data_IF_443049787806
#
_entry.id   IF_443049787806
#
_cell.length_a   1.000
_cell.length_b   1.000
_cell.length_c   1.000
_cell.angle_alpha   90.00
_cell.angle_beta   90.00
_cell.angle_gamma   90.00
#
_symmetry.space_group_name_H-M   'P 1'
#
loop_
_entity.id
_entity.type
_entity.pdbx_description
1 polymer ?
#
# COMPACT_ATOMS: atom_id res chain seq x y z
N UNK A 1 -2.20 -31.07 -23.00
CA UNK A 1 -1.94 -29.75 -22.77
C UNK A 1 -3.65 -29.33 -22.07
N UNK A 2 -3.43 -29.07 -20.97
CA UNK A 2 -4.88 -28.53 -20.05
C UNK A 2 -5.00 -27.07 -21.30
N UNK A 3 -6.01 -26.63 -21.74
CA UNK A 3 -6.26 -25.38 -21.90
C UNK A 3 -6.06 -24.26 -21.25
N UNK A 4 -5.30 -23.66 -21.18
CA UNK A 4 -5.05 -22.36 -20.30
C UNK A 4 -6.37 -21.45 -20.45
N UNK A 5 -6.98 -21.75 -18.88
CA UNK A 5 -8.41 -20.48 -18.99
C UNK A 5 -7.58 -19.65 -18.71
N UNK A 6 -8.34 -18.57 -19.70
CA UNK A 6 -7.98 -16.97 -19.54
C UNK A 6 -8.32 -16.68 -18.07
N UNK A 7 -7.45 -16.52 -17.17
CA UNK A 7 -8.18 -16.00 -15.63
C UNK A 7 -8.67 -14.61 -15.78
N UNK A 8 -10.17 -14.69 -15.12
CA UNK A 8 -10.77 -13.48 -14.71
C UNK A 8 -9.73 -13.06 -13.81
N UNK A 9 -9.40 -11.17 -14.34
CA UNK A 9 -8.92 -10.56 -13.75
C UNK A 9 -9.41 -9.09 -13.45
N UNK A 10 -9.55 -8.81 -11.76
CA UNK A 10 -10.14 -7.39 -11.78
C UNK A 10 -9.24 -6.62 -10.77
N UNK A 11 -8.82 -5.84 -12.31
CA UNK A 11 -7.19 -5.04 -12.04
C UNK A 11 -8.06 -3.44 -11.19
N UNK A 12 -8.02 -3.08 -10.12
CA UNK A 12 -8.58 -1.60 -9.25
C UNK A 12 -7.81 -0.40 -9.44
N UNK A 13 -8.09 0.43 -9.99
CA UNK A 13 -6.76 1.75 -9.44
C UNK A 13 -7.70 2.44 -8.60
N UNK A 14 -7.30 2.80 -7.61
CA UNK A 14 -7.46 3.99 -6.48
C UNK A 14 -7.04 5.23 -7.27
N UNK A 15 -8.16 6.25 -7.38
CA UNK A 15 -7.77 7.75 -7.53
C UNK A 15 -8.20 8.53 -6.26
N UNK A 16 -7.69 9.54 -6.45
CA UNK A 16 -7.88 10.50 -5.42
C UNK A 16 -6.50 11.96 -6.07
N UNK A 17 -7.25 12.79 -6.60
CA UNK A 17 -6.98 13.89 -6.87
C UNK A 17 -5.52 14.09 -7.80
N UNK A 18 -5.39 12.80 -8.51
CA UNK A 18 -4.55 12.61 -9.06
C UNK A 18 -4.65 12.01 -10.37
N UNK A 19 -6.09 12.71 -11.36
CA UNK A 19 -6.79 11.96 -12.52
C UNK A 19 -5.58 11.49 -13.48
N UNK A 20 -5.07 12.62 -13.88
CA UNK A 20 -3.64 12.46 -14.76
C UNK A 20 -3.01 11.23 -14.91
N UNK A 21 -2.31 10.95 -13.52
CA UNK A 21 -1.56 10.47 -13.32
C UNK A 21 -1.90 8.71 -13.31
N UNK A 22 -3.35 8.44 -12.98
CA UNK A 22 -4.38 7.54 -13.08
C UNK A 22 -4.88 7.14 -14.23
N UNK A 23 -4.77 8.49 -15.41
CA UNK A 23 -5.12 7.56 -16.74
C UNK A 23 -3.79 6.94 -17.18
N UNK A 24 -2.44 7.82 -16.69
CA UNK A 24 -1.53 7.29 -17.30
C UNK A 24 -0.96 5.77 -16.89
N UNK A 25 -2.04 5.69 -15.27
CA UNK A 25 -1.22 4.31 -14.64
C UNK A 25 -2.59 3.13 -15.59
N UNK A 26 -3.82 3.58 -15.92
CA UNK A 26 -4.64 2.33 -16.38
C UNK A 26 -4.29 2.39 -17.52
N UNK A 27 -3.44 3.86 -18.45
CA UNK A 27 -2.95 3.09 -20.11
C UNK A 27 -1.66 1.96 -19.68
N UNK A 28 -0.81 2.16 -18.84
CA UNK A 28 0.33 0.75 -18.12
C UNK A 28 -0.36 -0.48 -18.13
N UNK A 29 -1.54 -0.22 -17.13
CA UNK A 29 -2.43 -1.42 -16.73
C UNK A 29 -3.04 -2.04 -18.12
N UNK A 30 -3.70 -1.44 -19.12
CA UNK A 30 -4.12 -1.70 -20.44
C UNK A 30 -3.60 -2.49 -21.14
N UNK A 31 -1.92 -2.04 -21.27
CA UNK A 31 -1.16 -2.93 -22.15
C UNK A 31 -0.17 -3.91 -21.92
N UNK A 32 -0.77 -4.32 -20.37
CA UNK A 32 -0.10 -5.40 -19.74
C UNK A 32 -1.22 -6.55 -19.22
N UNK A 33 -2.58 -5.81 -19.31
CA UNK A 33 -3.26 -6.77 -19.29
C UNK A 33 -4.07 -7.95 -19.99
N UNK A 34 -4.12 -9.19 -20.03
CA UNK A 34 -5.05 -10.01 -20.27
C UNK A 34 -5.97 -9.84 -21.19
N UNK A 35 -6.92 -10.78 -22.24
CA UNK A 35 -7.91 -10.76 -22.52
C UNK A 35 -8.77 -10.62 -21.73
N UNK A 36 -8.84 -11.52 -20.52
CA UNK A 36 -9.71 -11.75 -19.98
C UNK A 36 -9.77 -10.67 -18.19
N UNK A 37 -9.12 -9.34 -18.04
CA UNK A 37 -8.80 -8.76 -17.38
C UNK A 37 -9.94 -7.50 -17.42
N UNK A 38 -10.52 -6.89 -16.91
CA UNK A 38 -11.24 -5.74 -17.01
C UNK A 38 -10.59 -4.93 -15.64
N UNK A 39 -11.08 -3.19 -15.55
CA UNK A 39 -10.02 -2.36 -15.12
C UNK A 39 -11.46 -1.48 -14.53
N UNK A 40 -11.39 -1.56 -13.39
CA UNK A 40 -12.33 -0.31 -12.79
C UNK A 40 -11.29 0.89 -11.93
N UNK A 41 -11.57 1.98 -12.33
CA UNK A 41 -10.94 3.15 -11.68
C UNK A 41 -12.35 3.82 -10.81
N UNK A 42 -11.60 3.99 -9.18
CA UNK A 42 -12.23 4.35 -8.51
C UNK A 42 -11.92 5.66 -8.49
N UNK A 43 -12.92 6.54 -8.06
CA UNK A 43 -12.48 8.23 -7.54
C UNK A 43 -13.23 8.31 -6.35
N UNK A 44 -12.11 7.82 -4.98
CA UNK A 44 -12.32 8.12 -3.96
C UNK A 44 -12.57 9.81 -3.43
N UNK A 45 -13.73 10.14 -3.55
CA UNK A 45 -14.37 11.55 -3.64
C UNK A 45 -13.15 12.47 -3.53
N UNK A 46 -12.46 12.37 -5.02
CA UNK A 46 -11.50 13.42 -4.70
C UNK A 46 -11.49 15.34 -4.96
N UNK A 47 -12.89 15.38 -5.18
CA UNK A 47 -13.50 16.91 -5.08
C UNK A 47 -12.91 17.83 -5.53
N UNK A 48 -11.97 17.40 -6.47
CA UNK A 48 -11.14 18.25 -7.47
C UNK A 48 -11.40 18.45 -9.13
N UNK A 49 -12.65 17.73 -9.51
CA UNK A 49 -12.80 17.82 -10.77
C UNK A 49 -12.57 16.64 -11.26
N UNK A 50 -11.78 15.67 -10.60
CA UNK A 50 -10.68 14.49 -11.23
C UNK A 50 -12.24 13.33 -11.92
N UNK A 51 -13.17 13.24 -11.13
CA UNK A 51 -13.85 13.08 -11.53
C UNK A 51 -14.90 13.03 -13.15
N UNK A 52 -14.55 14.04 -13.76
CA UNK A 52 -15.05 14.55 -14.96
C UNK A 52 -13.96 14.37 -15.67
N UNK A 53 -12.77 14.75 -15.46
CA UNK A 53 -11.62 14.65 -16.26
C UNK A 53 -11.60 12.38 -16.92
N UNK A 54 -11.83 11.95 -15.69
CA UNK A 54 -11.58 10.15 -16.06
C UNK A 54 -12.60 9.95 -17.00
N UNK A 55 -13.92 10.72 -16.73
CA UNK A 55 -15.42 10.09 -17.01
C UNK A 55 -14.84 10.45 -18.82
N UNK A 56 -14.01 12.36 -18.94
CA UNK A 56 -14.08 12.21 -20.37
C UNK A 56 -13.21 11.27 -21.13
N UNK A 57 -11.88 10.81 -20.74
CA UNK A 57 -10.59 10.11 -20.87
C UNK A 57 -11.18 8.95 -21.36
N UNK A 58 -11.56 8.31 -20.35
CA UNK A 58 -12.18 6.73 -20.46
C UNK A 58 -13.17 6.98 -22.08
N UNK A 59 -13.97 8.22 -22.23
CA UNK A 59 -14.93 8.19 -23.23
C UNK A 59 -13.99 8.24 -24.80
N UNK A 60 -13.39 9.46 -24.56
CA UNK A 60 -12.45 9.82 -26.10
C UNK A 60 -11.43 8.51 -26.10
N UNK A 61 -10.46 7.76 -25.46
CA UNK A 61 -9.92 6.70 -25.64
C UNK A 61 -10.51 5.53 -26.31
N UNK A 62 -11.79 5.42 -25.93
CA UNK A 62 -12.92 4.14 -26.40
C UNK A 62 -12.56 2.94 -25.23
N UNK A 63 -12.15 3.35 -24.13
CA UNK A 63 -11.79 2.45 -23.05
C UNK A 63 -13.17 2.07 -22.65
N UNK A 64 -14.22 2.40 -22.48
CA UNK A 64 -15.64 1.65 -22.11
C UNK A 64 -16.22 0.73 -22.83
N UNK A 65 -15.31 0.16 -24.39
CA UNK A 65 -15.66 -0.77 -25.16
C UNK A 65 -16.32 -1.88 -24.40
N UNK A 66 -17.30 -2.68 -24.40
CA UNK A 66 -16.67 -3.97 -23.69
C UNK A 66 -16.26 -4.04 -22.11
N UNK A 67 -17.29 -2.86 -21.74
CA UNK A 67 -16.68 -2.74 -20.40
C UNK A 67 -15.18 -3.06 -19.74
N UNK A 68 -14.39 -2.54 -20.93
CA UNK A 68 -12.91 -2.66 -20.66
C UNK A 68 -12.57 -1.99 -19.44
N UNK A 69 -13.03 -0.89 -18.92
CA UNK A 69 -12.45 0.76 -18.17
C UNK A 69 -14.09 0.74 -17.74
N UNK A 70 -14.04 0.64 -16.11
CA UNK A 70 -15.22 1.12 -15.77
C UNK A 70 -15.27 2.05 -14.41
N UNK A 71 -15.68 3.39 -14.76
CA UNK A 71 -15.40 4.55 -13.40
C UNK A 71 -16.44 4.32 -12.48
N UNK A 72 -15.88 4.06 -11.23
CA UNK A 72 -17.01 3.81 -9.67
C UNK A 72 -16.54 5.66 -9.24
N UNK A 73 -17.23 6.31 -8.75
CA UNK A 73 -17.11 7.11 -8.22
C UNK A 73 -17.87 7.44 -6.41
N UNK A 74 -16.69 7.40 -5.60
CA UNK A 74 -17.21 6.83 -3.98
C UNK A 74 -17.93 8.42 -3.90
N UNK A 75 -18.86 8.23 -2.82
CA UNK A 75 -19.56 9.07 -2.23
C UNK A 75 -18.78 10.21 -1.14
N UNK A 76 -17.45 9.30 -0.42
CA UNK A 76 -16.60 9.88 0.51
C UNK A 76 -15.32 9.06 0.43
N UNK A 77 -14.01 10.23 0.84
CA UNK A 77 -13.15 9.37 0.44
C UNK A 77 -12.59 8.61 2.10
N UNK A 78 -12.63 7.16 1.70
CA UNK A 78 -12.72 5.98 2.80
C UNK A 78 -11.58 5.44 3.19
N UNK A 79 -10.45 6.24 2.64
CA UNK A 79 -8.93 6.14 2.22
C UNK A 79 -8.56 4.63 1.62
N UNK A 80 -7.52 4.12 1.64
CA UNK A 80 -7.00 3.15 0.58
C UNK A 80 -7.68 1.89 0.82
N UNK A 81 -8.07 1.15 1.68
CA UNK A 81 -8.82 0.04 1.78
C UNK A 81 -10.01 0.00 1.76
N UNK A 82 -11.04 1.27 2.40
CA UNK A 82 -12.51 1.41 1.72
C UNK A 82 -12.41 1.42 0.41
N UNK A 83 -11.67 2.32 -0.32
CA UNK A 83 -11.49 2.55 -2.00
C UNK A 83 -11.78 1.34 -2.63
N UNK A 84 -10.62 0.50 -2.52
CA UNK A 84 -10.26 -0.94 -3.01
C UNK A 84 -11.38 -1.83 -2.92
N UNK A 85 -11.85 -1.87 -1.85
CA UNK A 85 -12.92 -2.51 -1.52
C UNK A 85 -14.34 -2.40 -2.23
N UNK A 86 -14.22 -1.18 -2.74
CA UNK A 86 -15.38 -0.66 -3.86
C UNK A 86 -15.26 -1.46 -4.87
N UNK A 87 -14.03 -1.09 -5.54
CA UNK A 87 -13.77 -1.84 -6.53
C UNK A 87 -13.69 -3.15 -6.49
N UNK A 88 -14.03 -3.91 -5.67
CA UNK A 88 -13.67 -5.21 -5.31
C UNK A 88 -15.52 -5.99 -5.48
N UNK A 89 -16.44 -4.67 -4.84
CA UNK A 89 -17.48 -4.69 -4.66
C UNK A 89 -18.31 -4.96 -6.11
N UNK A 90 -17.55 -4.22 -7.02
CA UNK A 90 -18.25 -4.24 -8.40
C UNK A 90 -18.34 -5.35 -8.63
N UNK A 91 -17.29 -6.63 -9.11
CA UNK A 91 -17.03 -7.36 -9.52
C UNK A 91 -16.56 -7.20 -11.40
N UNK A 92 -16.74 -8.44 -12.04
CA UNK A 92 -16.88 -8.31 -13.16
C UNK A 92 -17.97 -8.09 -14.50
N UNK A 93 -18.02 -7.32 -15.68
CA UNK A 93 -18.73 -6.64 -15.84
C UNK A 93 -19.56 -7.78 -16.39
N UNK A 94 -19.83 -8.78 -16.49
CA UNK A 94 -20.60 -9.74 -17.01
C UNK A 94 -21.17 -10.81 -15.60
N UNK A 95 -21.12 -10.28 -14.76
CA UNK A 95 -21.49 -10.66 -13.12
C UNK A 95 -20.86 -11.44 -12.73
N UNK A 96 -19.87 -12.21 -13.21
CA UNK A 96 -19.12 -13.33 -13.63
C UNK A 96 -18.03 -12.64 -11.73
N UNK A 97 -17.65 -13.78 -11.19
CA UNK A 97 -16.62 -13.53 -10.17
C UNK A 97 -14.97 -13.38 -10.83
N UNK A 98 -14.23 -13.01 -10.33
CA UNK A 98 -12.77 -12.79 -10.95
C UNK A 98 -11.74 -14.46 -10.21
N UNK A 99 -11.21 -14.47 -10.65
CA UNK A 99 -10.24 -15.29 -10.33
C UNK A 99 -9.51 -14.33 -9.66
N UNK A 100 -9.06 -13.41 -10.14
CA UNK A 100 -7.66 -12.76 -9.38
C UNK A 100 -8.39 -11.28 -8.74
N UNK A 101 -7.69 -10.40 -7.79
CA UNK A 101 -7.64 -9.14 -7.92
C UNK A 101 -6.60 -8.27 -8.15
N UNK A 102 -6.16 -7.40 -8.73
CA UNK A 102 -4.70 -6.87 -9.13
C UNK A 102 -5.36 -5.08 -8.84
N UNK A 103 -4.65 -4.82 -7.11
CA UNK A 103 -4.74 -3.21 -6.87
C UNK A 103 -2.78 -3.22 -7.34
N UNK A 104 -3.46 -1.90 -8.29
CA UNK A 104 -2.39 -0.84 -8.48
C UNK A 104 -2.78 0.02 -8.13
N UNK A 105 -0.99 0.85 -7.52
CA UNK A 105 -1.70 2.18 -7.72
C UNK A 105 -1.86 3.06 -8.37
N UNK A 106 -2.26 4.42 -8.72
CA UNK A 106 -2.84 5.58 -9.59
C UNK A 106 -1.44 5.97 -10.27
N UNK A 107 -0.27 6.01 -9.31
CA UNK A 107 0.87 6.49 -9.44
C UNK A 107 1.91 5.28 -9.85
N UNK A 108 1.26 4.12 -10.01
CA UNK A 108 2.01 2.82 -10.81
C UNK A 108 1.93 2.05 -11.91
N UNK A 109 3.21 2.23 -12.25
CA UNK A 109 2.99 1.52 -13.82
C UNK A 109 3.82 0.43 -14.07
N UNK A 110 3.21 -0.60 -14.41
CA UNK A 110 3.73 -1.98 -14.35
C UNK A 110 4.65 -2.05 -16.02
N UNK A 111 5.65 -2.91 -15.87
CA UNK A 111 6.16 -3.45 -17.15
C UNK A 111 5.40 -4.05 -17.64
N UNK A 112 5.78 -4.49 -19.21
CA UNK A 112 5.34 -5.46 -19.72
C UNK A 112 5.43 -6.73 -19.34
N UNK A 113 4.50 -7.65 -19.40
CA UNK A 113 4.50 -9.08 -18.90
C UNK A 113 4.44 -8.83 -17.11
N UNK A 114 4.27 -7.80 -16.58
CA UNK A 114 4.09 -8.00 -15.43
C UNK A 114 3.32 -8.41 -14.73
N UNK A 115 2.14 -8.32 -15.32
CA UNK A 115 0.34 -8.90 -14.60
C UNK A 115 0.73 -10.65 -15.06
N UNK A 116 1.22 -11.10 -16.14
CA UNK A 116 1.22 -12.14 -16.63
C UNK A 116 1.75 -12.71 -15.81
N UNK A 117 2.96 -12.59 -15.40
CA UNK A 117 3.93 -13.06 -14.66
C UNK A 117 3.50 -13.64 -12.94
N UNK A 118 2.62 -12.64 -12.60
CA UNK A 118 2.44 -12.40 -11.42
C UNK A 118 1.00 -14.09 -11.12
N UNK A 119 0.35 -13.84 -12.27
CA UNK A 119 -0.74 -14.78 -12.50
C UNK A 119 0.18 -15.97 -12.77
N UNK A 120 0.80 -16.33 -13.52
CA UNK A 120 1.76 -17.27 -13.57
C UNK A 120 1.98 -17.87 -12.68
N UNK A 121 2.24 -16.95 -11.61
CA UNK A 121 3.38 -17.54 -9.91
C UNK A 121 2.18 -17.90 -9.02
N UNK A 122 0.75 -17.27 -9.79
CA UNK A 122 -0.12 -17.89 -8.61
C UNK A 122 -0.62 -19.12 -9.04
N UNK A 123 -0.35 -20.06 -10.60
CA UNK A 123 -1.17 -20.81 -10.64
C UNK A 123 -0.53 -21.73 -10.42
N UNK A 124 1.21 -21.63 -10.59
CA UNK A 124 1.75 -22.64 -10.14
C UNK A 124 2.25 -22.81 -8.64
N UNK A 125 1.78 -21.83 -8.01
CA UNK A 125 1.48 -21.97 -6.67
C UNK A 125 1.08 -21.95 -5.82
N UNK A 126 -0.09 -23.14 -5.28
CA UNK A 126 -1.48 -22.99 -5.46
C UNK A 126 -1.83 -22.56 -3.58
N UNK A 127 -0.70 -22.27 -2.66
CA UNK A 127 -0.73 -21.68 -1.58
C UNK A 127 -0.43 -20.61 -1.91
N UNK A 128 0.11 -19.86 -2.87
CA UNK A 128 -0.15 -18.49 -2.69
C UNK A 128 -1.46 -17.66 -3.01
N UNK A 129 -1.67 -17.30 -1.73
CA UNK A 129 -2.47 -16.11 -1.69
C UNK A 129 -2.29 -14.71 -2.19
N UNK A 130 -0.94 -13.86 -2.11
CA UNK A 130 -1.27 -13.07 -2.88
C UNK A 130 0.60 -12.83 -3.28
N UNK A 131 0.57 -11.94 -4.25
CA UNK A 131 2.43 -11.66 -5.06
C UNK A 131 2.05 -10.31 -5.03
N UNK A 132 3.46 -9.67 -4.77
CA UNK A 132 3.70 -8.60 -5.03
C UNK A 132 5.28 -7.84 -6.05
N UNK A 133 4.91 -7.16 -7.00
CA UNK A 133 6.03 -7.06 -7.50
C UNK A 133 7.05 -6.83 -7.15
N UNK A 134 8.59 -6.03 -7.79
CA UNK A 134 9.53 -5.18 -7.54
C UNK A 134 9.03 -3.90 -7.97
N UNK A 135 8.95 -2.97 -6.89
CA UNK A 135 8.68 -1.46 -7.38
C UNK A 135 10.14 -1.19 -7.20
N UNK A 136 10.61 0.08 -8.22
CA UNK A 136 11.11 0.98 -8.24
C UNK A 136 11.01 2.20 -8.63
N UNK A 137 11.45 3.45 -8.29
CA UNK A 137 11.34 4.61 -8.68
C UNK A 137 11.89 5.28 -9.90
N UNK A 138 11.23 6.29 -10.76
CA UNK A 138 12.21 7.17 -11.97
C UNK A 138 13.65 7.01 -12.04
N UNK A 139 13.92 6.92 -11.26
CA UNK A 139 15.38 6.73 -10.98
C UNK A 139 16.15 5.33 -10.70
N UNK A 140 14.99 4.62 -11.15
CA UNK A 140 15.57 3.04 -11.10
C UNK A 140 16.09 2.42 -9.61
N UNK A 141 15.46 3.28 -8.70
CA UNK A 141 16.04 2.60 -7.67
C UNK A 141 14.84 2.00 -7.15
N UNK A 142 15.68 0.91 -6.43
CA UNK A 142 14.75 0.11 -5.71
C UNK A 142 13.65 0.49 -4.50
N UNK A 143 12.41 0.61 -4.48
CA UNK A 143 11.95 0.82 -3.45
C UNK A 143 11.68 -0.48 -2.51
N UNK A 144 11.42 -0.38 -1.38
CA UNK A 144 11.40 -1.75 -0.10
C UNK A 144 9.84 -1.95 -0.45
N UNK A 145 9.13 -3.02 -0.84
CA UNK A 145 7.59 -3.82 -0.57
C UNK A 145 7.66 -5.06 -0.39
N UNK A 146 8.43 -5.46 0.17
CA UNK A 146 8.71 -6.72 0.92
C UNK A 146 8.92 -6.76 2.29
N UNK A 147 8.39 -7.11 3.53
CA UNK A 147 8.50 -6.51 4.77
C UNK A 147 7.92 -8.07 5.52
N UNK A 148 8.98 -7.64 6.53
CA UNK A 148 8.57 -8.59 8.02
C UNK A 148 7.20 -8.12 9.06
N UNK A 149 6.33 -8.77 9.38
CA UNK A 149 5.31 -8.14 10.43
C UNK A 149 5.90 -7.37 11.56
N UNK A 150 5.52 -6.15 11.52
CA UNK A 150 5.84 -5.36 12.48
C UNK A 150 5.25 -6.14 14.16
N UNK A 151 6.23 -5.86 14.84
CA UNK A 151 6.36 -6.86 16.49
C UNK A 151 6.87 -5.59 17.21
N UNK A 152 7.44 -6.10 18.40
CA UNK A 152 7.91 -5.17 19.85
C UNK A 152 9.12 -5.12 19.50
N UNK A 153 9.70 -5.97 18.89
CA UNK A 153 11.39 -6.19 18.62
C UNK A 153 11.44 -5.24 17.10
N UNK A 154 11.09 -5.55 16.88
CA UNK A 154 10.98 -4.82 15.27
C UNK A 154 11.07 -2.88 15.28
N UNK A 155 10.03 -2.64 16.69
CA UNK A 155 9.29 -1.57 16.30
C UNK A 155 10.60 -0.53 17.29
N UNK A 156 10.87 -1.33 18.08
CA UNK A 156 11.87 -0.96 19.07
C UNK A 156 13.16 -1.01 17.89
N UNK A 157 13.52 -1.70 17.12
CA UNK A 157 14.67 -2.03 16.23
C UNK A 157 14.55 -0.55 15.78
N UNK A 158 13.51 -0.31 14.95
CA UNK A 158 13.27 0.63 13.86
C UNK A 158 13.45 2.26 14.31
N UNK A 159 13.21 2.29 15.25
CA UNK A 159 13.27 3.51 16.29
C UNK A 159 14.42 4.18 16.48
N UNK A 160 15.26 2.57 17.47
CA UNK A 160 16.53 3.01 17.78
C UNK A 160 17.71 3.39 16.81
N UNK A 161 17.79 2.67 15.19
CA UNK A 161 18.57 3.10 14.45
C UNK A 161 20.18 2.93 14.35
N UNK A 162 20.21 2.09 15.12
CA UNK A 162 21.54 1.74 15.59
C UNK A 162 22.42 0.45 15.08
N UNK A 163 23.35 0.22 14.33
CA UNK A 163 23.71 -1.14 14.20
C UNK A 163 24.44 -1.73 15.19
N UNK A 164 24.31 -1.66 16.33
CA UNK A 164 24.74 -2.87 17.44
C UNK A 164 23.21 -3.96 17.75
N UNK A 165 21.93 -2.59 17.53
CA UNK A 165 20.74 -2.77 17.94
C UNK A 165 20.53 -3.89 17.02
N UNK A 166 20.35 -3.46 15.76
CA UNK A 166 19.80 -3.89 14.02
C UNK A 166 20.60 -5.11 13.79
N UNK A 167 22.38 -5.28 14.08
CA UNK A 167 22.67 -6.51 14.20
C UNK A 167 22.36 -7.67 15.16
N UNK A 168 21.90 -7.14 16.54
CA UNK A 168 20.85 -8.14 17.55
C UNK A 168 19.91 -8.40 16.99
N UNK A 169 18.88 -7.65 16.44
CA UNK A 169 17.45 -7.89 16.29
C UNK A 169 17.36 -8.36 14.71
N UNK A 170 18.76 -8.32 13.88
CA UNK A 170 18.52 -8.55 12.29
C UNK A 170 17.06 -9.32 11.94
N UNK A 171 16.16 -10.31 12.99
CA UNK A 171 15.27 -11.33 12.34
C UNK A 171 13.80 -10.25 12.59
N UNK A 172 14.09 -9.75 13.35
CA UNK A 172 12.97 -8.10 13.22
C UNK A 172 12.96 -6.99 12.75
N UNK A 173 13.62 -7.33 11.71
CA UNK A 173 14.14 -5.78 11.14
C UNK A 173 12.79 -5.70 10.01
N UNK A 174 11.84 -5.05 10.40
CA UNK A 174 10.43 -4.93 9.16
C UNK A 174 10.73 -4.64 7.56
N UNK A 175 12.00 -3.94 7.77
CA UNK A 175 12.27 -3.69 6.40
C UNK A 175 13.42 -4.29 5.83
N UNK A 176 13.60 -5.32 5.45
CA UNK A 176 14.94 -5.99 5.42
C UNK A 176 15.19 -5.31 3.63
N UNK A 177 17.09 -6.16 3.19
CA UNK A 177 17.15 -5.96 2.27
C UNK A 177 16.16 -6.74 1.20
N UNK A 178 16.04 -6.63 0.04
CA UNK A 178 15.05 -6.69 -1.12
C UNK A 178 15.52 -8.02 -1.55
N UNK A 179 14.58 -9.19 -1.33
CA UNK A 179 15.08 -10.62 -1.85
C UNK A 179 15.89 -10.37 -3.45
N UNK A 180 17.12 -11.64 -3.68
CA UNK A 180 16.80 -11.33 -5.36
C UNK A 180 16.20 -12.69 -6.11
N UNK A 181 15.47 -13.53 -5.81
CA UNK A 181 14.62 -14.44 -5.58
C UNK A 181 13.59 -14.48 -5.53
N UNK A 182 12.35 -14.72 -6.48
CA UNK A 182 11.12 -14.88 -5.60
C UNK A 182 10.94 -15.60 -4.17
N UNK A 183 10.33 -14.78 -3.64
CA UNK A 183 10.66 -15.54 -1.95
C UNK A 183 9.35 -15.17 -1.08
N UNK A 184 8.81 -16.19 -0.09
CA UNK A 184 8.06 -16.07 0.69
C UNK A 184 8.42 -15.04 1.61
N UNK A 185 7.32 -13.93 1.92
CA UNK A 185 7.53 -12.58 2.78
C UNK A 185 6.44 -12.93 3.99
N UNK A 186 6.46 -11.61 5.04
CA UNK A 186 5.15 -11.42 5.45
C UNK A 186 4.67 -10.74 4.90
N UNK A 187 4.77 -9.66 4.01
CA UNK A 187 3.63 -8.98 3.36
C UNK A 187 4.04 -8.05 2.43
N UNK A 188 3.76 -7.81 1.68
CA UNK A 188 3.67 -6.74 0.57
C UNK A 188 3.32 -5.44 0.37
N UNK A 189 3.93 -4.48 -0.23
CA UNK A 189 3.19 -3.36 -0.28
C UNK A 189 2.07 -3.27 -1.47
N UNK A 190 0.80 -2.51 -0.80
CA UNK A 190 -0.50 -2.16 -1.34
C UNK A 190 -0.08 -1.36 -3.09
N UNK A 191 1.26 -1.27 -4.09
CA UNK A 191 1.75 -0.64 -4.63
C UNK A 191 1.68 -1.31 -6.34
N UNK A 192 1.46 -2.48 -6.03
CA UNK A 192 1.44 -3.56 -6.60
C UNK A 192 1.22 -4.98 -6.65
N UNK A 193 0.08 -5.48 -6.09
CA UNK A 193 -0.22 -6.59 -5.52
C UNK A 193 -1.45 -7.67 -6.27
N UNK A 194 -1.25 -8.65 -6.54
CA UNK A 194 -1.93 -9.57 -7.28
C UNK A 194 -2.94 -10.64 -6.28
N UNK A 195 -4.05 -10.50 -6.11
CA UNK A 195 -4.76 -12.05 -4.81
C UNK A 195 -5.28 -12.28 -5.50
N UNK A 196 -5.35 -13.81 -4.64
CA UNK A 196 -6.26 -14.87 -5.13
C UNK A 196 -7.48 -14.56 -4.48
N UNK A 197 -8.88 -14.89 -5.57
CA UNK A 197 -10.28 -14.30 -5.20
C UNK A 197 -10.70 -14.94 -3.61
N UNK A 198 -10.65 -16.91 -4.22
CA UNK A 198 -10.77 -17.35 -2.98
C UNK A 198 -9.87 -17.43 -1.74
N UNK A 199 -8.51 -16.77 -1.73
CA UNK A 199 -8.48 -16.10 -0.39
C UNK A 199 -9.17 -15.17 0.02
N UNK A 200 -9.45 -14.22 -0.45
CA UNK A 200 -9.94 -13.25 0.24
C UNK A 200 -11.77 -13.35 0.25
N UNK A 201 -12.27 -14.81 -0.65
CA UNK A 201 -14.15 -15.08 0.30
C UNK A 201 -13.58 -15.88 1.67
N UNK A 202 -12.41 -16.38 2.01
CA UNK A 202 -11.71 -16.95 2.86
C UNK A 202 -11.62 -15.93 4.42
N UNK A 203 -10.80 -15.14 4.21
CA UNK A 203 -10.58 -14.50 5.47
C UNK A 203 -11.16 -12.84 5.18
N UNK A 204 -11.75 -12.30 3.86
CA UNK A 204 -12.96 -11.45 3.89
C UNK A 204 -11.56 -10.14 3.38
N UNK A 205 -11.78 -9.46 2.48
CA UNK A 205 -11.35 -7.96 1.59
C UNK A 205 -10.82 -7.17 3.18
N UNK A 206 -10.58 -5.55 2.78
CA UNK A 206 -9.14 -4.75 3.60
C UNK A 206 -10.76 -4.45 4.54
N UNK A 207 -9.69 -4.27 5.38
CA UNK A 207 -10.84 -3.69 6.96
C UNK A 207 -10.77 -2.28 6.40
N UNK A 208 -11.80 -1.76 6.43
CA UNK A 208 -12.28 0.05 6.67
C UNK A 208 -11.69 0.52 7.68
N UNK A 209 -11.94 0.28 8.81
CA UNK A 209 -11.12 0.88 9.70
C UNK A 209 -9.52 1.61 9.75
N UNK A 210 -8.96 0.43 8.54
CA UNK A 210 -7.82 1.54 8.36
C UNK A 210 -8.18 2.65 7.45
N UNK A 211 -7.36 3.83 7.73
CA UNK A 211 -7.66 4.81 6.78
C UNK A 211 -6.52 5.10 5.61
N UNK A 212 -5.70 4.60 6.61
CA UNK A 212 -4.05 4.28 4.82
C UNK A 212 -3.28 3.81 5.98
N UNK A 213 -2.24 3.14 5.52
CA UNK A 213 -1.07 2.23 5.95
C UNK A 213 -1.62 0.96 7.13
N UNK A 214 -1.10 0.18 7.32
CA UNK A 214 -1.45 -1.21 7.67
C UNK A 214 -2.57 -1.71 7.51
N UNK A 215 -3.07 -1.58 6.34
CA UNK A 215 -4.55 -2.20 5.63
C UNK A 215 -4.13 -3.49 4.95
N UNK A 216 -2.82 -3.13 4.19
CA UNK A 216 -2.24 -4.11 3.24
C UNK A 216 -1.55 -5.05 4.62
N UNK A 217 -1.04 -4.63 5.33
CA UNK A 217 0.05 -5.67 6.38
C UNK A 217 -1.30 -6.51 6.96
N UNK A 218 -2.30 -5.58 7.60
CA UNK A 218 -3.54 -6.64 7.87
C UNK A 218 -3.95 -7.87 7.42
N UNK A 219 -4.53 -7.31 5.99
CA UNK A 219 -4.98 -8.37 5.24
C UNK A 219 -3.62 -9.91 5.04
N UNK A 220 -2.55 -9.45 4.52
CA UNK A 220 -1.76 -10.16 5.02
C UNK A 220 -1.34 -11.01 6.03
N UNK A 221 -1.91 -10.30 6.99
CA UNK A 221 -1.65 -11.64 8.56
C UNK A 221 -2.99 -12.29 8.85
N UNK A 222 -3.64 -11.55 7.97
CA UNK A 222 -4.78 -12.46 7.94
C UNK A 222 -5.10 -14.05 6.85
N UNK A 223 -4.58 -13.75 5.95
CA UNK A 223 -4.30 -14.28 4.65
C UNK A 223 -2.98 -15.95 5.67
N UNK A 224 -1.71 -15.21 6.18
CA UNK A 224 -1.11 -16.25 6.54
C UNK A 224 -1.22 -16.59 7.43
N UNK A 225 -2.39 -16.56 8.76
CA UNK A 225 -3.14 -17.00 9.51
C UNK A 225 -3.70 -18.21 8.63
N UNK A 226 -4.42 -18.28 8.18
CA UNK A 226 -5.43 -18.49 7.31
C UNK A 226 -4.69 -20.14 6.32
N UNK A 227 -3.36 -19.86 6.64
CA UNK A 227 -2.45 -20.73 5.63
C UNK A 227 -1.96 -20.55 4.24
N UNK A 228 -2.71 -18.90 3.98
CA UNK A 228 -2.17 -18.63 3.21
C UNK A 228 -0.66 -17.74 3.01
N UNK A 229 -0.18 -18.09 1.09
CA UNK A 229 1.44 -17.66 1.46
C UNK A 229 1.33 -16.18 1.07
N UNK A 230 1.95 -15.04 1.01
CA UNK A 230 2.47 -14.08 0.09
C UNK A 230 3.63 -14.08 -0.26
N UNK A 231 4.08 -13.35 -1.68
CA UNK A 231 4.96 -14.09 -2.53
C UNK A 231 6.18 -12.57 -2.65
N UNK A 232 6.96 -12.33 -2.80
CA UNK A 232 8.26 -10.97 -3.45
C UNK A 232 8.64 -11.74 -4.36
N UNK A 233 8.13 -10.82 -5.86
CA UNK A 233 8.78 -11.41 -7.20
C UNK A 233 9.67 -10.27 -7.69
N UNK A 234 11.18 -10.68 -7.74
CA UNK A 234 12.06 -9.46 -8.04
C UNK A 234 11.84 -9.18 -9.54
N UNK A 235 11.59 -10.51 -10.47
CA UNK A 235 11.55 -10.76 -11.78
C UNK A 235 10.69 -9.52 -12.23
N UNK A 236 9.64 -8.90 -11.92
CA UNK A 236 8.67 -8.47 -12.48
C UNK A 236 8.02 -6.79 -11.68
N UNK A 237 8.55 -5.91 -12.45
CA UNK A 237 9.04 -4.22 -12.13
C UNK A 237 7.23 -3.64 -12.16
N UNK A 238 7.38 -2.83 -11.88
CA UNK A 238 6.53 -1.24 -11.54
C UNK A 238 7.56 -0.28 -11.04
N UNK A 239 6.72 0.90 -11.66
CA UNK A 239 7.71 1.98 -11.67
C UNK A 239 7.02 2.36 -11.21
N UNK A 240 7.05 3.26 -9.51
CA UNK A 240 5.95 3.75 -9.23
C UNK A 240 6.53 5.43 -8.43
N UNK A 241 6.29 6.58 -9.17
CA UNK A 241 6.35 7.84 -8.16
C UNK A 241 6.70 7.63 -6.82
N UNK A 242 5.54 7.39 -5.83
CA UNK A 242 5.32 7.04 -4.54
C UNK A 242 4.78 8.91 -4.11
N UNK A 243 4.08 8.24 -3.36
CA UNK A 243 3.51 9.88 -2.20
C UNK A 243 3.05 10.83 -2.98
N UNK A 244 2.42 10.73 -4.22
CA UNK A 244 1.79 11.51 -5.04
C UNK A 244 0.60 12.05 -4.75
N UNK A 245 -0.08 11.15 -4.36
CA UNK A 245 -1.90 11.20 -3.50
C UNK A 245 -1.62 11.48 -1.78
N UNK A 246 -0.52 11.20 -1.55
CA UNK A 246 0.00 11.07 0.03
C UNK A 246 0.73 12.06 0.96
N UNK A 247 1.16 13.06 -0.07
CA UNK A 247 2.62 13.87 0.64
C UNK A 247 3.47 13.38 1.52
N UNK A 248 3.54 11.78 1.99
CA UNK A 248 4.18 11.69 2.49
C UNK A 248 5.73 12.34 2.97
N UNK A 249 6.17 12.12 2.13
CA UNK A 249 7.70 12.60 1.58
C UNK A 249 8.00 14.01 2.33
N UNK A 250 6.58 14.90 2.47
CA UNK A 250 6.78 16.35 2.54
C UNK A 250 6.00 16.47 4.03
N UNK A 251 5.59 15.86 4.59
CA UNK A 251 5.17 15.71 5.89
C UNK A 251 6.03 16.45 6.86
N UNK A 252 5.39 17.21 7.36
CA UNK A 252 6.54 18.50 8.54
C UNK A 252 5.54 17.43 10.27
N UNK A 253 4.75 16.56 9.79
CA UNK A 253 4.42 16.23 11.09
C UNK A 253 3.05 15.05 10.37
N UNK A 254 3.62 13.74 11.22
CA UNK A 254 2.89 12.24 10.85
C UNK A 254 1.63 12.60 11.43
N UNK A 255 0.33 12.07 10.65
CA UNK A 255 -1.05 12.75 10.31
C UNK A 255 -1.52 11.77 11.86
N UNK A 256 -3.18 11.92 12.43
CA UNK A 256 -3.35 11.39 12.99
C UNK A 256 -4.10 9.93 12.54
N UNK A 257 -4.37 9.89 11.57
CA UNK A 257 -4.96 8.19 11.01
C UNK A 257 -3.50 7.48 10.80
N UNK A 258 -2.30 7.48 10.74
CA UNK A 258 -1.34 6.91 11.15
C UNK A 258 -1.29 6.09 12.41
N UNK A 259 -1.12 7.41 12.89
CA UNK A 259 -1.26 6.63 14.56
C UNK A 259 -3.03 5.70 14.83
N UNK A 260 -3.52 5.72 14.29
CA UNK A 260 -4.87 5.17 14.79
C UNK A 260 -4.98 3.93 14.35
N UNK A 261 -4.14 3.78 12.79
CA UNK A 261 -3.94 2.45 11.72
C UNK A 261 -3.21 1.37 12.71
N UNK A 262 -1.53 2.35 13.15
CA UNK A 262 -0.80 1.62 14.00
C UNK A 262 -1.34 1.12 15.38
N UNK A 263 -2.31 1.54 16.03
CA UNK A 263 -2.89 0.81 17.33
C UNK A 263 -3.66 0.56 16.96
N UNK A 264 -4.69 0.40 15.77
CA UNK A 264 -5.43 -0.55 15.48
C UNK A 264 -5.34 -2.02 15.24
N UNK A 265 -3.70 -1.84 14.22
CA UNK A 265 -3.16 -3.18 13.50
C UNK A 265 -2.61 -3.83 15.04
N UNK A 266 -2.22 -3.00 16.22
CA UNK A 266 -1.30 -4.10 16.89
C UNK A 266 -2.81 -4.60 18.04
N UNK A 267 -3.81 -3.92 17.83
CA UNK A 267 -4.93 -4.16 18.78
C UNK A 267 -5.89 -5.56 18.37
N UNK A 268 -5.96 -5.23 16.95
CA UNK A 268 -6.48 -6.17 16.58
C UNK A 268 -5.90 -7.67 15.89
N UNK A 269 -4.55 -7.61 15.59
CA UNK A 269 -3.81 -9.11 15.21
C UNK A 269 -2.73 -9.20 16.10
N UNK A 270 -3.32 -8.76 18.07
CA UNK A 270 -2.28 -9.43 18.84
C UNK A 270 -3.59 -9.25 20.52
N UNK A 271 -3.45 -7.94 20.92
CA UNK A 271 -3.85 -7.48 22.04
C UNK A 271 -3.21 -5.86 22.41
N UNK A 272 -4.33 -5.59 23.35
CA UNK A 272 -3.96 -4.06 24.02
C UNK A 272 -2.87 -4.26 24.66
N UNK A 273 -2.27 -5.23 25.82
CA UNK A 273 -1.39 -5.56 26.22
C UNK A 273 0.31 -5.56 25.33
N UNK A 274 0.02 -6.17 24.15
CA UNK A 274 1.28 -5.89 23.16
C UNK A 274 1.16 -4.61 22.70
N UNK A 275 -0.05 -3.98 22.20
CA UNK A 275 0.05 -2.45 21.65
C UNK A 275 0.53 -1.60 22.48
N UNK A 276 0.40 -1.94 24.09
CA UNK A 276 0.83 -0.79 24.97
C UNK A 276 2.69 -1.48 24.87
N UNK A 277 2.89 -2.59 24.56
CA UNK A 277 4.33 -2.85 24.70
C UNK A 277 5.19 -2.19 23.40
N UNK A 278 4.55 -2.81 22.21
CA UNK A 278 5.15 -2.43 20.87
C UNK A 278 4.83 -0.54 20.97
N UNK A 279 4.63 -0.13 21.69
CA UNK A 279 4.30 1.56 21.66
C UNK A 279 5.66 1.78 22.83
N UNK A 280 5.99 1.02 23.76
CA UNK A 280 6.94 1.72 24.65
C UNK A 280 7.94 1.26 24.04
N UNK A 281 8.42 0.06 23.32
CA UNK A 281 9.25 -0.20 22.83
C UNK A 281 10.23 0.75 21.62
N UNK A 282 8.91 1.22 20.84
CA UNK A 282 9.29 2.43 19.74
C UNK A 282 9.32 3.54 20.52
N UNK A 283 9.37 4.12 21.78
CA UNK A 283 8.92 5.12 22.35
C UNK A 283 10.82 4.87 22.83
N UNK A 284 10.93 3.72 23.08
CA UNK A 284 12.15 3.52 23.91
C UNK A 284 13.68 3.83 23.00
N UNK A 285 13.17 3.20 21.80
CA UNK A 285 14.46 2.73 20.59
C UNK A 285 14.13 4.37 19.76
N UNK A 286 13.14 5.28 19.85
CA UNK A 286 13.18 6.92 19.60
C UNK A 286 14.31 7.31 20.91
N UNK A 287 14.17 7.46 22.00
CA UNK A 287 14.77 7.83 22.72
C UNK A 287 16.24 8.09 22.64
N UNK A 288 16.59 6.59 22.58
CA UNK A 288 18.30 6.21 22.22
C UNK A 288 18.28 7.08 20.76
N UNK A 289 17.73 7.02 19.99
CA UNK A 289 18.14 7.21 18.96
C UNK A 289 18.03 8.93 18.79
N UNK A 290 17.37 9.92 19.44
CA UNK A 290 17.41 11.19 19.83
C UNK A 290 18.74 11.56 20.39
N UNK A 291 18.95 10.75 21.63
CA UNK A 291 19.89 10.97 22.49
C UNK A 291 21.38 10.85 21.47
N UNK A 292 21.36 10.04 20.44
CA UNK A 292 22.65 9.68 19.96
C UNK A 292 22.97 10.36 19.24
N UNK A 293 21.76 11.25 18.62
CA UNK A 293 21.85 12.50 17.64
C UNK A 293 22.23 13.78 18.20
N UNK A 294 22.12 14.05 19.59
CA UNK A 294 22.25 14.72 20.26
C UNK A 294 23.98 14.45 20.77
N UNK A 295 24.42 13.58 20.74
CA UNK A 295 25.42 13.79 21.38
C UNK A 295 26.49 13.64 19.85
N UNK A 296 26.24 13.30 19.07
CA UNK A 296 26.85 13.02 17.62
C UNK A 296 26.79 14.56 16.98
N UNK A 297 25.88 15.63 17.19
CA UNK A 297 25.22 16.39 16.26
C UNK A 297 24.68 16.63 15.05
N UNK A 298 24.07 15.22 14.84
CA UNK A 298 23.26 14.43 13.97
C UNK A 298 21.91 15.02 13.63
N UNK A 299 21.22 15.30 12.87
CA UNK A 299 19.87 15.72 12.85
C UNK A 299 18.51 14.53 12.85
N UNK A 300 17.80 14.69 13.98
CA UNK A 300 16.85 13.53 13.89
C UNK A 300 16.19 13.68 12.87
N UNK A 301 15.98 11.70 12.44
CA UNK A 301 15.56 11.49 11.18
C UNK A 301 13.49 11.60 11.56
N UNK A 302 13.18 11.73 12.32
CA UNK A 302 11.82 11.48 12.67
C UNK A 302 11.09 13.05 12.61
N UNK A 303 9.98 13.70 11.94
CA UNK A 303 9.62 14.43 12.15
C UNK A 303 9.50 15.19 13.79
N UNK A 304 9.82 16.53 13.45
CA UNK A 304 9.22 17.48 15.15
C UNK A 304 7.99 16.93 16.12
N UNK A 305 8.10 16.54 17.05
CA UNK A 305 7.01 15.96 17.86
C UNK A 305 6.96 14.51 17.46
N UNK A 306 7.31 13.69 16.75
CA UNK A 306 6.64 11.95 16.77
C UNK A 306 6.51 11.55 17.88
N UNK A 307 7.84 11.62 18.93
CA UNK A 307 7.53 10.97 19.66
C UNK A 307 6.72 11.14 20.91
N UNK A 308 6.45 12.41 21.19
CA UNK A 308 5.13 13.50 21.76
C UNK A 308 3.76 13.19 21.25
N UNK A 309 3.57 12.58 20.27
CA UNK A 309 2.49 12.82 19.56
C UNK A 309 1.82 11.59 19.69
N UNK A 310 2.76 10.49 19.31
CA UNK A 310 2.87 8.65 19.35
C UNK A 310 2.50 8.44 20.89
N UNK A 311 3.68 9.00 21.61
CA UNK A 311 3.05 9.17 23.52
C UNK A 311 1.29 9.50 24.05
N UNK A 312 1.00 10.87 23.62
CA UNK A 312 -0.40 11.06 23.52
C UNK A 312 -1.41 10.50 22.78
N UNK A 313 -0.95 10.14 21.60
CA UNK A 313 -2.53 8.96 20.48
C UNK A 313 -2.22 7.80 21.40
N UNK A 314 -1.20 7.16 22.12
CA UNK A 314 -1.31 6.05 22.57
C UNK A 314 -1.93 6.35 23.93
N UNK A 315 -2.36 6.96 24.87
CA UNK A 315 -2.97 7.59 26.42
C UNK A 315 -3.91 8.23 26.14
N UNK A 316 -4.45 8.02 24.71
CA UNK A 316 -6.05 8.56 24.00
C UNK A 316 -6.20 10.04 24.37
N UNK A 317 -5.11 10.86 24.78
CA UNK A 317 -4.90 12.20 24.00
C UNK A 317 -4.80 13.07 23.05
N UNK A 318 -6.00 13.87 22.74
CA UNK A 318 -5.54 14.79 21.23
C UNK A 318 -4.31 15.40 21.04
N UNK A 319 -3.71 15.11 19.44
CA UNK A 319 -2.59 15.73 19.44
C UNK A 319 -2.88 16.89 19.07
N UNK A 320 -2.12 18.02 19.85
CA UNK A 320 -2.02 19.44 19.41
C UNK A 320 -1.80 19.57 18.31
N UNK A 321 -2.86 20.48 17.75
CA UNK A 321 -2.78 21.14 16.38
C UNK A 321 -2.28 22.44 16.51
N UNK A 322 -0.75 22.55 16.84
CA UNK A 322 -0.62 24.04 16.41
C UNK A 322 -0.08 24.39 15.05
N UNK A 323 -1.94 24.77 14.46
CA UNK A 323 -1.95 25.68 13.51
C UNK A 323 -2.04 24.44 12.17
N UNK A 324 -3.18 25.04 11.31
CA UNK A 324 -3.40 24.56 9.95
C UNK A 324 -2.51 24.47 9.09
N UNK A 325 -1.99 23.02 8.76
CA UNK A 325 -0.72 22.97 7.53
C UNK A 325 -1.49 23.84 6.51
N UNK A 326 -1.88 25.39 6.66
CA UNK A 326 -2.04 25.95 4.53
C UNK A 326 -0.88 25.51 3.66
N UNK A 327 -1.41 24.45 3.19
CA UNK A 327 -0.42 23.70 1.56
C UNK A 327 -0.33 25.53 0.93
N UNK A 328 1.33 25.30 0.64
CA UNK A 328 1.66 26.25 0.17
C UNK A 328 1.41 26.07 -1.43
N UNK A 329 0.75 26.73 -1.87
CA UNK A 329 0.38 26.81 -3.47
C UNK A 329 1.56 27.09 -3.65
N UNK A 330 2.05 25.94 -4.87
CA UNK A 330 3.17 26.11 -5.51
C UNK A 330 2.79 27.29 -6.62
N UNK A 331 3.40 28.69 -6.61
CA UNK A 331 3.05 29.54 -7.11
C UNK A 331 4.05 28.82 -8.69
N UNK A 332 3.64 28.94 -9.70
CA UNK A 332 4.17 28.61 -11.21
C UNK A 332 4.83 30.27 -11.43
N UNK A 333 6.57 30.07 -11.00
CA UNK A 333 6.93 31.48 -11.45
C UNK A 333 7.30 30.77 -13.04
N UNK A 334 6.87 31.62 -14.50
CA UNK A 334 7.61 31.24 -14.98
C UNK A 334 9.36 31.88 -15.07
N UNK A 335 9.80 31.16 -16.23
CA UNK A 335 10.45 32.08 -17.43
C UNK A 335 11.31 31.02 -18.18
#
# INVERSE_FOLDING_TARGET
MMAVSNPKVLVVLLNYRTAEMTLRAAEAALADMPAGAELVIVDNASGDGSAGVLTNAIAERGWDVEDRVRLILSEVNGGFGAGNNLGFKVGMSDDSRPDYFYVLNSDAFPDQGCLPHLIQHLETTPKAGMVGSHVRGEDDQPHTTAFRFPSIAGEFEGAARTGPITRLLKSYVVAPDLPQTATRVDWVAGASVLMRASMLDEIGIFDETFFLYFEETDLCKRAVVAGWECWYLPQVGVVHIGSVSTGMKEWQRIPDYWFASRRHYFVKNHSRAYAAAALLAKLAGGAIHHLRCKISGATPQDPPGFNRDLLRFGLGLPLRRDTPVTRRSVSKENS
#
